data_IF_448307365816
#
_entry.id   IF_448307365816
#
_cell.length_a   1.000
_cell.length_b   1.000
_cell.length_c   1.000
_cell.angle_alpha   90.00
_cell.angle_beta   90.00
_cell.angle_gamma   90.00
#
_symmetry.space_group_name_H-M   'P 1'
#
loop_
_entity.id
_entity.type
_entity.pdbx_description
1 polymer ?
#
# COMPACT_ATOMS: atom_id res chain seq x y z
N UNK A 1 6.44 -18.68 -5.99
CA UNK A 1 5.97 -17.37 -5.17
C UNK A 1 5.48 -16.50 -6.03
N UNK A 2 4.69 -16.39 -6.09
CA UNK A 2 3.93 -14.98 -7.02
C UNK A 2 4.59 -13.83 -5.52
N UNK A 3 5.25 -12.72 -5.52
CA UNK A 3 5.24 -11.69 -4.96
C UNK A 3 4.79 -10.42 -5.74
N UNK A 4 3.88 -10.73 -6.56
CA UNK A 4 3.19 -9.79 -7.18
C UNK A 4 1.93 -9.05 -6.32
N UNK A 5 1.29 -7.75 -6.26
CA UNK A 5 0.12 -7.64 -5.24
C UNK A 5 -0.76 -7.38 -6.42
N UNK A 6 -1.35 -8.28 -6.87
CA UNK A 6 -2.28 -8.53 -7.93
C UNK A 6 -3.21 -7.41 -7.58
N UNK A 7 -4.32 -6.58 -8.38
CA UNK A 7 -5.09 -5.60 -8.06
C UNK A 7 -6.11 -6.11 -6.99
N UNK A 8 -6.48 -7.15 -6.85
CA UNK A 8 -7.65 -8.25 -6.13
C UNK A 8 -7.44 -7.76 -5.10
N UNK A 9 -5.83 -8.43 -4.70
CA UNK A 9 -5.49 -8.18 -3.55
C UNK A 9 -5.37 -7.44 -2.58
N UNK A 10 -5.21 -5.78 -3.37
CA UNK A 10 -5.00 -5.09 -2.73
C UNK A 10 -6.39 -4.11 -2.39
N UNK A 11 -7.16 -4.65 -3.54
CA UNK A 11 -8.72 -3.93 -2.88
C UNK A 11 -9.36 -5.29 -1.56
N UNK A 12 -8.84 -5.87 -1.86
CA UNK A 12 -9.09 -6.89 -0.35
C UNK A 12 -8.31 -6.55 1.18
N UNK A 13 -7.28 -5.78 0.93
CA UNK A 13 -6.30 -4.54 2.40
C UNK A 13 -7.35 -3.60 2.32
N UNK A 14 -7.55 -2.97 1.17
CA UNK A 14 -8.23 -1.76 1.02
C UNK A 14 -9.21 -1.78 2.07
N UNK A 15 -10.11 -3.13 1.79
CA UNK A 15 -11.49 -3.06 2.22
C UNK A 15 -11.35 -3.46 3.83
N UNK A 16 -10.26 -3.79 3.93
CA UNK A 16 -10.00 -4.46 5.88
C UNK A 16 -9.80 -3.14 6.50
N UNK A 17 -9.04 -2.24 5.70
CA UNK A 17 -8.20 -0.83 6.47
C UNK A 17 -9.65 -0.33 6.63
N UNK A 18 -10.22 0.14 5.79
CA UNK A 18 -11.55 1.22 5.47
C UNK A 18 -12.50 0.59 7.01
N UNK A 19 -12.86 -0.51 6.84
CA UNK A 19 -13.48 -1.47 7.86
C UNK A 19 -13.00 -0.95 9.30
N UNK A 20 -11.80 -0.97 9.42
CA UNK A 20 -10.88 -1.10 10.83
C UNK A 20 -10.91 0.96 11.15
N UNK A 21 -9.98 1.76 9.87
CA UNK A 21 -10.26 3.03 10.15
C UNK A 21 -10.98 4.07 9.55
N UNK A 22 -12.19 3.61 9.22
CA UNK A 22 -13.12 4.26 8.58
C UNK A 22 -12.83 4.63 6.80
N UNK A 23 -13.60 5.20 6.26
CA UNK A 23 -13.51 5.23 4.45
C UNK A 23 -13.28 6.83 4.87
N UNK A 24 -11.73 6.38 3.81
CA UNK A 24 -10.92 7.99 3.40
C UNK A 24 -12.08 9.00 2.22
N UNK A 25 -11.83 10.08 2.22
CA UNK A 25 -12.25 10.89 1.21
C UNK A 25 -11.17 10.84 0.20
N UNK A 26 -10.04 10.79 0.66
CA UNK A 26 -9.01 10.51 -0.90
C UNK A 26 -7.99 9.19 -0.81
N UNK A 27 -7.88 8.65 -2.01
CA UNK A 27 -6.10 7.36 -1.50
C UNK A 27 -5.33 8.00 -2.75
N UNK A 28 -4.30 8.74 -2.48
CA UNK A 28 -3.14 8.84 -3.00
C UNK A 28 -2.22 7.76 -3.49
N UNK A 29 -1.69 7.23 -4.23
CA UNK A 29 -0.99 6.60 -5.10
C UNK A 29 0.08 6.63 -6.12
N UNK A 30 0.76 5.95 -6.34
CA UNK A 30 1.79 6.18 -7.46
C UNK A 30 1.40 5.46 -8.54
N UNK A 31 1.75 5.62 -9.83
CA UNK A 31 1.97 5.16 -10.92
C UNK A 31 1.90 3.75 -11.18
N UNK A 32 2.32 3.00 -10.00
CA UNK A 32 2.28 1.58 -9.75
C UNK A 32 0.88 0.39 -10.77
N UNK A 33 1.16 -0.10 -11.94
CA UNK A 33 0.77 -0.92 -12.56
C UNK A 33 -0.71 -1.68 -11.63
N UNK A 34 -0.05 -2.12 -10.63
CA UNK A 34 -0.96 -2.78 -9.01
C UNK A 34 -1.92 -1.62 -8.68
N UNK A 35 -1.80 -0.35 -9.17
CA UNK A 35 -2.62 0.74 -8.59
C UNK A 35 -3.28 1.47 -9.90
N UNK A 36 -3.26 1.49 -11.07
CA UNK A 36 -3.79 1.66 -11.96
C UNK A 36 -5.13 0.97 -12.39
N UNK A 37 -5.00 -0.64 -12.15
CA UNK A 37 -5.87 -1.45 -12.91
C UNK A 37 -7.43 -0.76 -12.45
N UNK A 38 -8.51 -1.07 -13.62
CA UNK A 38 -9.56 -0.55 -13.36
C UNK A 38 -10.26 -1.29 -12.47
N UNK A 39 -10.15 -2.46 -12.16
CA UNK A 39 -10.63 -3.25 -10.90
C UNK A 39 -10.58 -2.26 -9.23
N UNK A 40 -9.22 -1.72 -9.15
CA UNK A 40 -9.07 -0.50 -8.05
C UNK A 40 -10.20 1.09 -8.55
N UNK A 41 -9.98 1.30 -9.82
CA UNK A 41 -10.61 2.56 -9.96
C UNK A 41 -12.17 2.37 -9.63
N UNK A 42 -12.61 1.11 -10.11
CA UNK A 42 -14.37 0.39 -10.04
C UNK A 42 -14.46 0.54 -8.18
N UNK A 43 -13.68 -0.08 -7.32
CA UNK A 43 -13.64 0.16 -6.32
C UNK A 43 -14.07 1.80 -5.26
N UNK A 44 -13.03 2.32 -6.02
CA UNK A 44 -12.61 3.60 -4.94
C UNK A 44 -13.97 4.14 -5.31
N UNK A 45 -14.88 4.27 -6.92
CA UNK A 45 -16.21 5.23 -7.28
C UNK A 45 -16.74 4.33 -6.29
N UNK A 46 -17.18 3.23 -6.45
CA UNK A 46 -18.02 2.54 -5.49
C UNK A 46 -18.23 3.13 -4.33
N UNK A 47 -16.96 3.20 -3.33
CA UNK A 47 -16.87 3.41 -2.11
C UNK A 47 -16.76 4.84 -1.91
N UNK A 48 -17.06 5.90 -3.29
CA UNK A 48 -17.10 7.51 -3.22
C UNK A 48 -15.90 7.93 -2.38
N UNK A 49 -14.51 7.23 -3.19
CA UNK A 49 -13.27 7.28 -2.29
C UNK A 49 -12.49 8.22 -4.16
N UNK A 50 -11.81 9.28 -4.00
CA UNK A 50 -11.70 10.03 -4.58
C UNK A 50 -9.82 9.28 -4.85
N UNK A 51 -9.47 8.80 -6.50
CA UNK A 51 -8.22 8.19 -6.19
C UNK A 51 -7.44 9.16 -6.66
N UNK A 52 -6.36 9.25 -6.02
CA UNK A 52 -5.42 10.62 -7.49
C UNK A 52 -3.96 10.11 -7.52
N UNK A 53 -3.84 9.52 -8.45
CA UNK A 53 -2.32 9.24 -8.79
C UNK A 53 -1.40 10.68 -8.40
N UNK A 54 0.02 10.63 -8.27
CA UNK A 54 0.90 11.22 -8.23
C UNK A 54 1.03 11.90 -9.77
N UNK A 55 1.71 13.26 -9.68
CA UNK A 55 2.10 13.70 -11.30
C UNK A 55 3.50 13.51 -11.48
N UNK A 56 3.59 12.95 -12.85
CA UNK A 56 4.77 12.40 -12.88
C UNK A 56 6.14 13.35 -13.10
N UNK A 57 6.83 13.14 -12.50
CA UNK A 57 8.13 14.25 -12.45
C UNK A 57 7.88 14.80 -10.88
N UNK A 58 6.86 14.34 -10.45
CA UNK A 58 6.94 15.40 -8.73
C UNK A 58 7.01 13.79 -7.61
N UNK A 59 8.10 13.64 -7.58
CA UNK A 59 8.44 12.80 -6.34
C UNK A 59 8.42 12.79 -4.94
N UNK A 60 8.16 14.34 -4.99
CA UNK A 60 7.60 15.12 -3.59
C UNK A 60 6.29 14.85 -2.91
N UNK A 61 5.79 14.37 -4.09
CA UNK A 61 4.21 13.71 -3.41
C UNK A 61 4.21 12.61 -3.30
N UNK A 62 4.97 11.94 -2.68
CA UNK A 62 4.99 10.22 -2.45
C UNK A 62 5.99 10.84 -1.10
N UNK A 63 6.68 11.62 -1.06
CA UNK A 63 8.00 11.36 -0.25
C UNK A 63 7.68 10.89 1.10
N UNK A 64 6.25 11.32 1.58
CA UNK A 64 5.80 10.76 3.38
C UNK A 64 6.03 9.27 3.06
N UNK A 65 5.62 8.25 2.22
CA UNK A 65 5.40 6.90 2.44
C UNK A 65 6.70 6.52 1.65
N UNK A 66 7.75 6.93 0.87
CA UNK A 66 8.77 6.76 0.31
C UNK A 66 9.81 6.97 1.66
N UNK A 67 9.91 8.36 2.72
CA UNK A 67 10.85 7.92 3.92
C UNK A 67 10.21 6.89 5.36
N UNK A 68 8.75 6.49 5.07
CA UNK A 68 8.33 5.85 5.77
C UNK A 68 8.91 4.10 5.46
N UNK A 69 8.62 3.53 4.18
CA UNK A 69 9.36 2.63 3.48
C UNK A 69 10.85 2.75 4.06
N UNK A 70 11.56 3.75 3.90
CA UNK A 70 13.18 3.70 3.82
C UNK A 70 12.97 3.55 5.77
N UNK A 71 12.30 4.43 6.51
CA UNK A 71 12.65 3.83 7.77
C UNK A 71 12.29 2.50 8.37
N UNK A 72 11.17 1.84 8.16
CA UNK A 72 11.06 0.47 7.94
C UNK A 72 11.74 -0.50 7.58
N UNK A 73 12.34 -0.37 6.58
CA UNK A 73 13.62 -1.03 5.88
C UNK A 73 14.41 -1.23 6.61
N UNK A 74 14.89 0.34 7.12
CA UNK A 74 16.21 0.34 8.35
C UNK A 74 16.28 -0.51 9.11
N UNK A 75 15.06 0.00 9.81
CA UNK A 75 14.63 -0.14 11.66
C UNK A 75 14.22 -1.90 11.90
N UNK A 76 13.36 -1.87 10.73
CA UNK A 76 12.83 -3.29 10.73
C UNK A 76 13.34 -4.62 10.30
N UNK A 77 13.45 -4.37 8.71
CA UNK A 77 13.84 -5.66 7.80
C UNK A 77 15.58 -5.89 7.94
N UNK A 78 16.18 -4.85 8.10
CA UNK A 78 17.94 -4.93 7.91
C UNK A 78 18.71 -4.86 9.49
N UNK A 79 17.45 -4.21 10.54
CA UNK A 79 18.21 -5.21 11.62
C UNK A 79 17.43 -6.58 12.12
N UNK A 80 16.91 -6.94 11.77
CA UNK A 80 16.65 -8.53 11.63
C UNK A 80 17.30 -9.12 10.84
N UNK A 81 17.44 -10.71 10.88
CA UNK A 81 17.94 -11.88 10.32
C UNK A 81 17.01 -12.78 10.10
N UNK A 82 16.23 -12.11 9.42
CA UNK A 82 14.43 -13.58 9.23
C UNK A 82 14.91 -14.57 8.67
N UNK A 83 14.25 -16.11 8.70
CA UNK A 83 14.69 -16.84 8.86
C UNK A 83 13.39 -17.85 7.91
N UNK A 84 12.29 -17.14 8.25
CA UNK A 84 11.08 -16.90 7.22
C UNK A 84 10.16 -16.02 7.37
N UNK A 85 9.40 -15.88 6.00
CA UNK A 85 8.03 -14.52 6.01
C UNK A 85 7.51 -14.86 7.13
N UNK A 86 7.00 -15.70 7.96
CA UNK A 86 6.42 -16.04 9.04
C UNK A 86 6.95 -15.08 10.61
N UNK A 87 8.10 -15.42 10.39
CA UNK A 87 8.78 -14.62 10.95
C UNK A 87 8.31 -12.96 10.94
N UNK A 88 8.88 -12.79 9.82
CA UNK A 88 8.57 -11.19 9.82
C UNK A 88 7.16 -10.59 9.94
N UNK A 89 6.01 -11.55 9.68
CA UNK A 89 4.39 -11.39 9.73
C UNK A 89 4.63 -10.76 11.55
N UNK A 90 5.19 -11.59 12.32
CA UNK A 90 4.86 -11.65 13.38
C UNK A 90 5.87 -10.59 14.54
N UNK A 91 6.91 -10.19 13.63
CA UNK A 91 7.27 -8.89 14.22
C UNK A 91 6.65 -7.38 13.80
N UNK A 92 6.06 -7.40 12.45
CA UNK A 92 5.48 -6.01 11.94
C UNK A 92 4.28 -6.20 12.18
N UNK A 93 3.21 -7.40 13.02
CA UNK A 93 1.86 -7.20 13.44
C UNK A 93 1.86 -7.37 15.02
N UNK A 94 3.25 -7.39 15.77
CA UNK A 94 3.02 -7.39 17.17
C UNK A 94 3.20 -5.89 17.81
#
# INVERSE_FOLDING_TARGET
MDYSLPAQRVIRLLAQLVERYGKPERLRSDNGPEFISQALQDWCKDHTVDLCWIEPGKPTQNAYIERFNGTFRREVLDAHVFSSIKQVRQIVDG
#
